data_IF_407399204694
#
_entry.id   IF_407399204694
#
_cell.length_a   1.000
_cell.length_b   1.000
_cell.length_c   1.000
_cell.angle_alpha   90.00
_cell.angle_beta   90.00
_cell.angle_gamma   90.00
#
_symmetry.space_group_name_H-M   'P 1'
#
loop_
_entity.id
_entity.type
_entity.pdbx_description
1 polymer ?
#
# COMPACT_ATOMS: atom_id res chain seq x y z
N UNK A 1 32.37 -50.44 -14.52
CA UNK A 1 31.77 -50.12 -13.53
C UNK A 1 30.84 -48.90 -14.04
N UNK A 2 29.47 -48.89 -13.81
CA UNK A 2 29.05 -47.21 -14.35
C UNK A 2 28.06 -47.07 -13.21
N UNK A 3 28.09 -45.72 -12.60
CA UNK A 3 27.05 -44.93 -11.64
C UNK A 3 26.44 -44.59 -12.59
N UNK A 4 25.27 -44.98 -12.47
CA UNK A 4 23.90 -43.78 -13.18
C UNK A 4 23.11 -42.86 -11.43
N UNK A 5 23.71 -42.01 -12.08
CA UNK A 5 23.02 -41.26 -11.18
C UNK A 5 21.91 -40.67 -11.64
N UNK A 6 21.02 -40.89 -11.37
CA UNK A 6 19.34 -41.06 -11.76
C UNK A 6 19.02 -39.51 -10.56
N UNK A 7 18.79 -38.50 -10.65
CA UNK A 7 17.76 -36.99 -10.87
C UNK A 7 16.76 -37.25 -10.55
N UNK A 8 16.02 -37.55 -9.01
CA UNK A 8 14.83 -37.95 -8.52
C UNK A 8 14.36 -36.06 -8.55
N UNK A 9 14.11 -35.24 -9.64
CA UNK A 9 13.08 -34.18 -9.65
C UNK A 9 11.86 -34.87 -8.41
N UNK A 10 12.25 -33.52 -7.49
CA UNK A 10 10.66 -33.99 -6.73
C UNK A 10 9.75 -32.48 -6.88
N UNK A 11 8.93 -33.29 -7.99
CA UNK A 11 8.37 -32.04 -8.39
C UNK A 11 7.27 -31.26 -6.70
N UNK A 12 7.26 -30.24 -6.49
CA UNK A 12 7.10 -30.11 -5.42
C UNK A 12 5.11 -29.18 -5.42
N UNK A 13 4.70 -30.20 -4.96
CA UNK A 13 3.20 -30.16 -5.22
C UNK A 13 2.14 -29.49 -4.08
N UNK A 14 3.21 -28.59 -3.93
CA UNK A 14 2.49 -27.74 -2.46
C UNK A 14 2.18 -26.37 -2.83
N UNK A 15 1.17 -25.94 -3.57
CA UNK A 15 0.25 -24.77 -4.11
C UNK A 15 -0.33 -24.73 -4.64
N UNK A 16 -1.29 -25.88 -3.84
CA UNK A 16 -3.34 -25.93 -4.60
C UNK A 16 -4.20 -25.60 -3.78
N UNK A 17 -3.55 -24.45 -3.02
CA UNK A 17 -4.74 -23.01 -2.80
C UNK A 17 -4.87 -22.05 -3.23
N UNK A 18 -4.64 -21.86 -4.37
CA UNK A 18 -5.27 -20.38 -4.81
C UNK A 18 -6.20 -19.85 -4.58
N UNK A 19 -6.49 -18.94 -3.57
CA UNK A 19 -7.49 -18.35 -3.32
C UNK A 19 -8.19 -17.38 -4.67
N UNK A 20 -8.77 -17.84 -5.03
CA UNK A 20 -9.85 -17.02 -6.20
C UNK A 20 -10.91 -16.14 -5.86
N UNK A 21 -11.27 -14.82 -6.16
CA UNK A 21 -12.26 -13.99 -5.96
C UNK A 21 -13.50 -14.70 -7.30
N UNK A 22 -14.61 -15.13 -6.33
CA UNK A 22 -15.68 -15.27 -7.45
C UNK A 22 -16.40 -13.73 -7.91
N UNK A 23 -16.62 -13.35 -6.97
CA UNK A 23 -17.84 -12.13 -7.25
C UNK A 23 -17.41 -10.84 -6.05
N UNK A 24 -17.99 -10.17 -6.12
CA UNK A 24 -17.89 -8.88 -4.82
C UNK A 24 -19.20 -8.37 -4.94
N UNK A 25 -20.30 -8.33 -4.03
CA UNK A 25 -21.75 -7.92 -3.66
C UNK A 25 -21.66 -6.82 -2.45
N UNK A 26 -21.63 -5.96 -2.80
CA UNK A 26 -21.79 -4.85 -1.90
C UNK A 26 -20.54 -4.68 -1.22
N UNK A 27 -20.92 -5.18 0.12
CA UNK A 27 -19.77 -5.28 0.91
C UNK A 27 -19.86 -6.90 1.60
N UNK A 28 -19.55 -7.82 0.86
CA UNK A 28 -19.46 -8.81 0.55
C UNK A 28 -18.85 -9.59 -0.29
N UNK A 29 -17.17 -10.22 0.01
CA UNK A 29 -16.46 -10.33 -0.57
C UNK A 29 -16.67 -12.20 -1.12
N UNK A 30 -17.26 -12.86 -2.26
CA UNK A 30 -17.24 -14.30 -2.08
C UNK A 30 -15.97 -15.16 -3.16
N UNK A 31 -15.64 -16.08 -2.26
CA UNK A 31 -14.52 -16.85 -3.14
C UNK A 31 -15.17 -18.15 -4.05
N UNK A 32 -13.98 -18.42 -4.83
CA UNK A 32 -14.40 -19.91 -5.49
C UNK A 32 -14.16 -20.69 -4.60
N UNK A 33 -15.13 -21.84 -4.15
CA UNK A 33 -14.76 -23.26 -4.09
C UNK A 33 -13.68 -23.74 -4.42
N UNK A 34 -12.76 -23.94 -3.65
CA UNK A 34 -12.25 -25.63 -3.69
C UNK A 34 -12.63 -26.90 -4.03
N UNK A 35 -12.63 -27.52 -5.23
CA UNK A 35 -13.40 -28.99 -5.84
C UNK A 35 -13.54 -29.74 -4.36
N UNK A 36 -13.74 -29.87 -3.27
CA UNK A 36 -13.50 -30.52 -1.52
C UNK A 36 -14.19 -30.04 -0.97
N UNK A 37 -14.61 -28.77 -1.28
CA UNK A 37 -15.57 -27.55 0.22
C UNK A 37 -16.93 -27.53 -0.32
N UNK A 38 -17.72 -27.57 0.38
CA UNK A 38 -19.05 -27.61 0.13
C UNK A 38 -19.90 -26.12 0.25
N UNK A 39 -19.05 -24.90 0.54
CA UNK A 39 -19.59 -24.07 0.53
C UNK A 39 -18.57 -22.70 0.08
N UNK A 40 -18.81 -21.83 -0.33
CA UNK A 40 -17.79 -20.56 -0.72
C UNK A 40 -17.90 -20.15 0.27
N UNK A 41 -16.62 -19.88 0.91
CA UNK A 41 -16.04 -18.87 2.10
C UNK A 41 -16.67 -17.36 1.28
N UNK A 42 -16.88 -17.25 2.11
CA UNK A 42 -17.00 -15.16 2.05
C UNK A 42 -17.35 -14.24 3.05
N UNK A 43 -16.31 -13.26 2.88
CA UNK A 43 -16.20 -12.12 4.28
C UNK A 43 -17.32 -10.77 4.00
N UNK A 44 -17.69 -10.72 4.85
CA UNK A 44 -18.49 -9.38 4.95
C UNK A 44 -17.22 -8.71 5.78
N UNK A 45 -17.08 -7.09 4.68
CA UNK A 45 -16.50 -6.50 5.47
C UNK A 45 -16.74 -5.00 5.47
N UNK A 46 -16.78 -4.36 6.51
CA UNK A 46 -17.28 -2.95 6.57
C UNK A 46 -16.97 -2.02 6.01
N UNK A 47 -16.69 -1.87 4.63
CA UNK A 47 -15.99 -0.98 4.07
C UNK A 47 -17.43 -0.96 2.29
N UNK A 48 -17.30 -0.07 1.29
CA UNK A 48 -18.52 0.39 0.58
C UNK A 48 -17.79 0.66 -0.56
N UNK A 49 -18.46 0.47 -2.18
CA UNK A 49 -17.72 0.44 -3.48
C UNK A 49 -16.39 -0.03 -3.38
N UNK A 50 -16.30 -1.55 -3.17
CA UNK A 50 -15.41 -2.13 -2.66
C UNK A 50 -14.85 -2.55 -4.55
N UNK A 51 -13.77 -2.56 -4.67
CA UNK A 51 -12.92 -3.20 -5.93
C UNK A 51 -11.58 -3.50 -5.66
N UNK A 52 -11.84 -5.18 -5.81
CA UNK A 52 -10.43 -6.01 -5.81
C UNK A 52 -9.42 -5.02 -6.76
N UNK A 53 -8.32 -5.33 -6.67
CA UNK A 53 -7.28 -4.76 -6.94
C UNK A 53 -5.66 -6.20 -7.28
N UNK A 54 -5.55 -6.92 -6.36
CA UNK A 54 -4.46 -8.01 -6.45
C UNK A 54 -4.43 -9.09 -5.08
N UNK A 55 -3.74 -9.87 -5.16
CA UNK A 55 -3.42 -10.68 -3.82
C UNK A 55 -1.75 -10.17 -3.83
N UNK A 56 -1.55 -9.90 -2.46
CA UNK A 56 0.28 -10.25 -1.92
C UNK A 56 0.12 -11.53 -1.33
N UNK A 57 1.06 -12.66 -2.29
CA UNK A 57 1.73 -13.43 -1.51
C UNK A 57 2.96 -13.68 -0.67
N UNK A 58 3.36 -14.05 0.22
CA UNK A 58 4.36 -14.34 0.82
C UNK A 58 4.89 -15.91 1.24
N UNK A 59 6.28 -16.25 1.56
CA UNK A 59 6.41 -17.53 1.80
C UNK A 59 6.72 -17.71 3.54
N UNK A 60 6.49 -16.25 3.81
CA UNK A 60 6.13 -16.08 5.29
C UNK A 60 4.64 -16.57 5.87
N UNK A 61 3.22 -16.50 4.71
CA UNK A 61 1.98 -16.29 5.21
C UNK A 61 1.53 -17.50 4.73
N UNK A 62 0.39 -18.38 5.07
CA UNK A 62 -0.25 -19.62 4.51
C UNK A 62 -1.45 -19.29 3.61
N UNK A 63 -1.73 -18.09 4.14
CA UNK A 63 -3.31 -16.93 2.87
C UNK A 63 -2.58 -15.61 2.47
N UNK A 64 -2.74 -15.99 1.69
CA UNK A 64 -2.28 -14.35 0.65
C UNK A 64 -3.17 -13.36 1.04
N UNK A 65 -2.76 -11.84 1.52
CA UNK A 65 -3.52 -10.72 1.87
C UNK A 65 -4.24 -10.44 0.51
N UNK A 66 -5.41 -9.88 0.81
CA UNK A 66 -6.27 -8.81 -0.69
C UNK A 66 -5.71 -7.55 -0.29
N UNK A 67 -5.88 -7.07 -1.64
CA UNK A 67 -5.33 -5.84 -1.80
C UNK A 67 -6.95 -5.21 -2.42
N UNK A 68 -7.29 -4.19 -1.27
CA UNK A 68 -8.49 -3.89 -2.31
C UNK A 68 -8.82 -2.38 -2.03
N UNK A 69 -9.64 -1.42 -2.84
CA UNK A 69 -9.92 -0.17 -2.97
C UNK A 69 -11.10 -0.18 -2.75
N UNK A 70 -11.25 1.03 -1.57
CA UNK A 70 -12.94 1.18 -0.82
C UNK A 70 -13.02 2.51 -0.07
N UNK A 71 -14.09 2.70 0.02
CA UNK A 71 -14.64 3.82 1.06
C UNK A 71 -15.05 3.34 2.28
N UNK A 72 -14.63 3.55 3.64
CA UNK A 72 -14.66 3.13 4.86
C UNK A 72 -17.04 3.94 5.35
N UNK A 73 -17.20 4.43 4.16
CA UNK A 73 -18.67 4.76 4.46
C UNK A 73 -19.60 4.87 3.90
N UNK A 74 -20.65 4.90 3.30
CA UNK A 74 -21.31 4.64 2.43
C UNK A 74 -21.86 6.53 1.81
N UNK A 75 -22.25 6.82 2.64
CA UNK A 75 -22.78 8.58 2.48
C UNK A 75 -21.62 9.53 3.21
N UNK A 76 -20.17 8.99 3.39
CA UNK A 76 -19.53 10.02 3.85
C UNK A 76 -17.99 11.12 2.61
N UNK A 77 -17.85 11.95 3.15
CA UNK A 77 -16.63 12.83 2.18
C UNK A 77 -15.25 12.10 2.35
N UNK A 78 -14.90 11.18 2.95
CA UNK A 78 -13.70 10.36 2.95
C UNK A 78 -13.46 9.53 1.95
N UNK A 79 -12.09 10.05 1.44
CA UNK A 79 -11.63 9.44 -0.09
C UNK A 79 -11.34 7.92 0.26
N UNK A 80 -11.63 7.97 -0.99
CA UNK A 80 -11.28 6.11 -1.27
C UNK A 80 -9.63 5.47 -1.20
N UNK A 81 -9.44 4.70 -0.08
CA UNK A 81 -8.45 4.14 -0.05
C UNK A 81 -8.20 2.80 -0.27
N UNK A 82 -6.86 2.28 0.09
CA UNK A 82 -6.55 1.08 -0.29
C UNK A 82 -5.95 0.26 0.96
N UNK A 83 -7.13 -0.86 1.23
CA UNK A 83 -6.85 -1.57 2.43
C UNK A 83 -6.02 -2.88 2.20
N UNK A 84 -5.38 -2.85 3.12
CA UNK A 84 -4.76 -4.88 3.17
C UNK A 84 -5.84 -5.57 4.26
N UNK A 85 -6.47 -6.79 3.61
CA UNK A 85 -7.55 -7.52 4.53
C UNK A 85 -6.48 -8.79 4.37
N UNK A 86 -7.13 -9.77 5.40
CA UNK A 86 -6.45 -10.91 5.58
C UNK A 86 -8.03 -11.65 4.97
N UNK A 87 -7.90 -13.19 5.17
CA UNK A 87 -9.25 -13.74 4.49
C UNK A 87 -9.89 -14.02 5.44
N UNK A 88 -10.28 -13.64 6.66
CA UNK A 88 -10.87 -13.25 7.72
C UNK A 88 -11.62 -12.29 7.75
N UNK A 89 -11.29 -11.18 7.27
CA UNK A 89 -11.87 -9.51 6.65
C UNK A 89 -11.11 -8.53 8.05
N UNK A 90 -10.30 -8.97 8.49
CA UNK A 90 -9.58 -8.04 9.33
C UNK A 90 -8.83 -7.06 8.48
N UNK A 91 -9.13 -6.16 8.73
CA UNK A 91 -8.29 -4.79 8.42
C UNK A 91 -7.05 -5.05 9.15
N UNK A 92 -5.47 -5.44 7.94
CA UNK A 92 -4.32 -5.04 8.44
C UNK A 92 -3.53 -3.98 8.44
N UNK A 93 -3.82 -2.69 7.34
CA UNK A 93 -3.94 -1.34 6.75
C UNK A 93 -4.49 -0.79 6.00
N UNK A 94 -4.37 0.38 6.34
CA UNK A 94 -5.08 1.74 5.36
C UNK A 94 -4.11 2.41 4.75
N UNK A 95 -4.68 2.61 3.54
CA UNK A 95 -3.58 3.80 2.78
C UNK A 95 -4.29 4.88 2.01
N UNK A 96 -4.02 6.29 1.97
CA UNK A 96 -4.86 6.55 1.50
C UNK A 96 -3.97 7.23 0.45
N UNK A 97 -4.25 6.39 -0.56
CA UNK A 97 -3.89 6.85 -2.06
C UNK A 97 -4.47 8.01 -3.03
N UNK A 98 -3.91 9.58 -3.06
CA UNK A 98 -4.70 10.54 -3.50
C UNK A 98 -3.67 11.13 -4.83
N UNK A 99 -3.01 9.35 -5.48
CA UNK A 99 -2.14 10.28 -6.88
C UNK A 99 -2.02 11.36 -7.15
N UNK A 100 -2.59 12.14 -7.68
CA UNK A 100 -2.01 13.42 -7.81
C UNK A 100 -2.73 14.91 -7.29
N UNK A 101 -1.90 15.59 -6.14
CA UNK A 101 -3.05 16.86 -5.37
C UNK A 101 -1.99 18.44 -6.35
N UNK A 102 -2.88 19.01 -7.13
CA UNK A 102 -2.65 20.38 -7.54
C UNK A 102 -3.34 21.17 -6.31
N UNK A 103 -2.47 22.28 -6.25
CA UNK A 103 -2.83 23.91 -5.60
C UNK A 103 -3.46 24.48 -6.76
N UNK A 104 -4.71 24.74 -6.19
CA UNK A 104 -5.49 26.01 -7.27
C UNK A 104 -4.69 27.05 -7.48
N UNK A 105 -4.39 27.88 -6.78
CA UNK A 105 -3.94 29.42 -6.39
C UNK A 105 -2.74 29.10 -7.34
N UNK A 106 -1.79 28.24 -7.41
CA UNK A 106 -0.25 28.36 -7.91
C UNK A 106 -0.16 27.61 -8.79
N UNK A 107 -1.30 26.68 -9.10
CA UNK A 107 -1.24 25.48 -10.43
C UNK A 107 -0.29 24.71 -10.40
N UNK A 108 0.35 24.53 -9.11
CA UNK A 108 1.64 23.38 -8.54
C UNK A 108 1.25 22.08 -8.18
N UNK A 109 2.39 21.55 -8.34
CA UNK A 109 1.79 19.98 -7.83
C UNK A 109 2.58 19.91 -6.04
N UNK A 110 1.43 19.88 -5.57
CA UNK A 110 1.30 19.86 -3.87
C UNK A 110 2.24 18.30 -3.05
N UNK A 111 1.21 17.27 -4.11
CA UNK A 111 1.56 15.96 -3.77
C UNK A 111 1.60 15.19 -5.21
N UNK A 112 2.63 14.37 -5.35
CA UNK A 112 2.44 13.24 -6.58
C UNK A 112 2.82 11.94 -5.71
N UNK A 113 1.79 11.12 -5.99
CA UNK A 113 1.86 9.71 -5.85
C UNK A 113 1.72 8.63 -6.81
N UNK A 114 2.51 7.27 -6.63
CA UNK A 114 2.56 6.30 -7.24
C UNK A 114 2.69 5.06 -6.81
N UNK A 115 1.14 4.42 -6.86
CA UNK A 115 1.17 3.42 -6.26
C UNK A 115 1.42 1.66 -7.15
N UNK A 116 2.05 0.70 -6.48
CA UNK A 116 2.48 -0.33 -7.12
C UNK A 116 2.37 -1.72 -6.19
N UNK A 117 1.80 -3.07 -6.49
CA UNK A 117 1.86 -4.06 -5.52
C UNK A 117 2.90 -5.63 -6.74
N UNK A 118 3.04 -6.49 -5.89
CA UNK A 118 3.28 -7.61 -6.43
C UNK A 118 5.34 -7.65 -6.34
N UNK A 119 5.74 -8.51 -6.94
CA UNK A 119 7.22 -8.79 -6.95
C UNK A 119 8.22 -7.38 -7.40
N UNK A 120 7.96 -5.78 -6.96
CA UNK A 120 8.64 -4.92 -7.06
C UNK A 120 9.86 -4.61 -6.95
N UNK A 121 10.11 -4.93 -5.68
CA UNK A 121 11.47 -4.99 -5.43
C UNK A 121 12.38 -5.80 -5.82
N UNK A 122 13.81 -5.98 -6.53
CA UNK A 122 14.60 -7.29 -6.47
C UNK A 122 15.18 -7.61 -5.42
N UNK A 123 14.72 -9.07 -5.26
CA UNK A 123 15.49 -9.62 -4.38
C UNK A 123 16.68 -10.55 -4.03
N UNK A 124 16.59 -10.54 -5.64
CA UNK A 124 18.02 -11.53 -6.41
C UNK A 124 19.34 -10.68 -5.79
N UNK A 125 19.95 -11.91 -4.66
CA UNK A 125 21.81 -11.42 -4.62
C UNK A 125 22.43 -10.22 -3.89
N UNK A 126 21.53 -9.22 -3.42
CA UNK A 126 21.92 -8.51 -2.98
C UNK A 126 20.94 -7.72 -2.29
N UNK A 127 20.44 -8.71 -1.01
CA UNK A 127 19.62 -9.01 0.29
C UNK A 127 19.98 -7.36 1.34
N UNK A 128 21.04 -7.24 1.09
CA UNK A 128 21.56 -6.08 1.60
C UNK A 128 20.38 -4.57 2.15
N UNK A 129 18.98 -4.42 0.81
CA UNK A 129 18.45 -3.39 0.81
C UNK A 129 17.42 -3.65 1.36
N UNK A 130 16.76 -5.30 1.74
CA UNK A 130 15.64 -5.20 1.83
C UNK A 130 15.45 -5.04 3.60
N UNK A 131 16.69 -5.77 3.78
CA UNK A 131 17.18 -6.01 5.57
C UNK A 131 17.33 -4.66 6.16
N UNK A 132 17.74 -3.77 5.19
CA UNK A 132 18.14 -2.07 5.41
C UNK A 132 16.42 -1.40 6.21
N UNK A 133 15.49 -1.66 5.39
CA UNK A 133 14.75 -1.16 5.58
C UNK A 133 13.62 -2.39 6.67
N UNK A 134 13.49 -3.85 6.82
CA UNK A 134 12.53 -4.28 6.97
C UNK A 134 13.71 -5.31 8.04
N UNK A 135 13.80 -5.04 9.02
CA UNK A 135 15.09 -6.01 10.09
C UNK A 135 14.43 -7.06 10.51
N UNK A 136 13.01 -7.34 11.22
CA UNK A 136 12.60 -8.34 11.15
C UNK A 136 12.04 -9.20 9.86
N UNK A 137 12.05 -8.97 8.78
CA UNK A 137 11.78 -9.61 7.66
C UNK A 137 13.10 -10.65 7.45
N UNK A 138 12.60 -12.10 7.00
CA UNK A 138 13.47 -13.23 6.86
C UNK A 138 14.56 -12.69 6.26
N UNK A 139 16.00 -12.98 6.19
CA UNK A 139 16.57 -12.62 5.04
C UNK A 139 16.22 -13.54 3.74
N UNK A 140 15.58 -14.36 3.23
CA UNK A 140 15.00 -15.37 2.75
C UNK A 140 13.49 -14.82 2.26
N UNK A 141 13.13 -13.57 2.65
CA UNK A 141 11.83 -13.38 2.55
C UNK A 141 11.52 -13.32 0.65
N UNK A 142 10.44 -13.92 0.23
CA UNK A 142 10.48 -13.97 -0.99
C UNK A 142 8.60 -13.91 -1.14
N UNK A 143 8.71 -12.40 -1.36
CA UNK A 143 6.99 -12.71 -1.36
C UNK A 143 6.65 -11.30 -2.35
N UNK A 144 5.80 -10.73 -2.92
CA UNK A 144 4.84 -9.65 -2.72
C UNK A 144 4.90 -9.07 -2.11
N UNK A 145 4.99 -7.19 -2.36
CA UNK A 145 4.64 -6.03 -1.51
C UNK A 145 3.89 -4.92 -2.52
N UNK A 146 2.99 -4.51 -1.45
CA UNK A 146 3.01 -2.70 -1.64
C UNK A 146 3.80 -1.84 -1.61
N UNK A 147 3.92 -0.91 -2.92
CA UNK A 147 4.70 0.32 -2.66
C UNK A 147 4.04 1.43 -2.74
N UNK A 148 3.98 2.58 -2.12
CA UNK A 148 3.87 4.08 -2.44
C UNK A 148 4.61 4.80 -2.83
N UNK A 149 5.08 5.31 -3.72
CA UNK A 149 6.12 6.55 -3.64
C UNK A 149 5.51 7.85 -3.84
N UNK A 150 6.19 8.62 -2.81
CA UNK A 150 5.31 10.05 -2.54
C UNK A 150 6.50 10.74 -2.79
N UNK A 151 6.13 12.25 -3.38
CA UNK A 151 6.49 13.51 -3.65
C UNK A 151 5.88 14.50 -2.64
N UNK A 152 6.46 14.89 -2.12
CA UNK A 152 5.79 16.04 -0.96
C UNK A 152 6.51 17.32 -1.61
N UNK A 153 5.85 18.39 -1.34
CA UNK A 153 6.32 20.19 -1.15
C UNK A 153 6.28 19.69 0.30
N UNK A 154 7.10 19.67 0.86
CA UNK A 154 7.26 20.19 2.28
C UNK A 154 7.47 22.20 2.39
N UNK A 155 6.52 22.71 3.20
CA UNK A 155 6.99 24.23 3.47
C UNK A 155 8.10 24.71 3.11
N UNK A 156 8.46 25.54 2.79
CA UNK A 156 9.80 26.15 2.69
C UNK A 156 10.92 25.53 2.00
N UNK A 157 10.73 24.51 1.46
CA UNK A 157 11.85 23.97 0.43
C UNK A 157 11.52 23.63 -0.52
N UNK A 158 12.41 24.20 -1.48
CA UNK A 158 12.48 24.39 -2.47
C UNK A 158 12.08 22.84 -3.71
N UNK A 159 12.70 22.40 -2.96
CA UNK A 159 12.64 20.63 -3.40
C UNK A 159 11.64 19.97 -3.10
N UNK A 160 10.28 18.75 -3.21
CA UNK A 160 9.99 17.83 -3.67
C UNK A 160 10.67 17.02 -2.44
N UNK A 161 10.46 16.83 -1.38
CA UNK A 161 10.75 15.38 -0.21
C UNK A 161 9.86 14.07 -1.01
N UNK A 162 10.96 13.47 -1.36
CA UNK A 162 10.65 11.78 -1.69
C UNK A 162 10.90 10.82 -0.63
N UNK A 163 9.51 10.46 -0.72
CA UNK A 163 9.58 9.39 0.57
C UNK A 163 8.97 7.46 -0.21
N UNK A 164 9.06 6.43 0.09
CA UNK A 164 8.47 4.94 0.09
C UNK A 164 7.72 4.52 0.91
N UNK A 165 6.95 4.11 0.89
CA UNK A 165 5.72 3.44 1.79
C UNK A 165 6.42 2.73 1.28
N UNK A 166 6.05 0.87 2.36
CA UNK A 166 6.55 -0.34 1.66
C UNK A 166 5.27 -1.02 2.87
N UNK A 167 5.04 -2.13 2.54
CA UNK A 167 3.62 -2.80 3.31
C UNK A 167 4.15 -4.36 2.82
N UNK A 168 4.91 -5.07 3.74
CA UNK A 168 4.65 -6.64 3.06
C UNK A 168 4.17 -7.23 4.00
N UNK A 169 3.54 -8.64 3.77
CA UNK A 169 2.86 -9.53 4.31
C UNK A 169 4.03 -10.07 5.44
N UNK A 170 3.55 -9.89 6.79
CA UNK A 170 4.02 -10.75 7.75
C UNK A 170 3.25 -11.90 8.12
N UNK A 171 3.59 -12.98 9.43
CA UNK A 171 2.77 -14.00 9.92
C UNK A 171 1.57 -13.28 10.14
N UNK A 172 1.29 -12.69 10.82
CA UNK A 172 0.06 -12.03 12.04
C UNK A 172 -0.44 -10.83 12.05
N UNK A 173 0.54 -9.86 11.05
CA UNK A 173 0.51 -8.28 11.10
C UNK A 173 1.21 -7.83 9.77
N UNK A 174 0.92 -6.55 8.90
CA UNK A 174 2.10 -6.13 7.95
C UNK A 174 3.07 -5.37 8.48
N UNK A 175 3.95 -5.47 7.61
CA UNK A 175 5.20 -4.84 8.33
C UNK A 175 5.39 -3.81 6.97
N UNK A 176 5.55 -2.33 8.18
CA UNK A 176 4.92 -1.42 7.16
C UNK A 176 6.58 -0.49 7.43
N UNK A 177 7.00 0.45 6.51
CA UNK A 177 8.12 0.66 6.65
C UNK A 177 8.13 2.05 5.43
N UNK A 178 9.01 3.52 5.97
CA UNK A 178 8.67 4.84 5.29
C UNK A 178 10.02 5.09 5.23
N UNK A 179 10.41 5.49 3.55
CA UNK A 179 12.22 5.77 3.47
C UNK A 179 12.24 6.84 2.89
N UNK A 180 12.89 7.72 3.64
CA UNK A 180 13.19 8.88 2.76
C UNK A 180 14.42 9.19 2.51
N UNK A 181 15.64 8.65 3.06
CA UNK A 181 16.87 8.96 2.83
C UNK A 181 17.72 8.12 1.36
N UNK A 182 17.01 6.90 1.33
CA UNK A 182 17.67 5.95 -0.22
C UNK A 182 16.39 5.56 -0.60
N UNK A 183 15.66 6.22 -1.06
CA UNK A 183 14.23 5.50 -1.79
C UNK A 183 15.02 4.60 -2.88
N UNK A 184 14.20 3.22 -3.30
CA UNK A 184 14.75 2.64 -4.56
C UNK A 184 14.04 3.50 -5.30
N UNK A 185 14.96 3.29 -6.57
CA UNK A 185 14.27 4.13 -8.15
C UNK A 185 12.79 3.92 -8.29
N UNK A 186 12.03 4.75 -8.41
CA UNK A 186 11.06 4.15 -9.66
C UNK A 186 11.00 3.62 -10.91
N UNK A 187 12.09 4.17 -11.04
CA UNK A 187 12.77 3.31 -12.61
C UNK A 187 12.66 1.98 -12.96
N UNK A 188 13.46 1.53 -11.47
CA UNK A 188 13.39 -0.32 -11.90
C UNK A 188 11.91 -0.52 -11.41
N UNK A 189 11.22 -0.40 -10.77
CA UNK A 189 10.00 -0.82 -10.58
C UNK A 189 9.41 -0.28 -11.82
N UNK A 190 9.41 0.28 -12.65
CA UNK A 190 8.82 0.40 -13.49
C UNK A 190 9.08 -0.72 -15.14
N UNK A 191 10.32 -0.97 -14.54
CA UNK A 191 11.00 -1.91 -15.77
C UNK A 191 10.48 -3.53 -15.16
N UNK A 192 9.72 -3.37 -13.81
CA UNK A 192 9.54 -4.74 -13.22
C UNK A 192 7.65 -4.54 -13.44
N UNK A 193 7.28 -3.51 -13.71
CA UNK A 193 6.22 -3.29 -14.42
C UNK A 193 5.95 -3.82 -15.73
N UNK A 194 6.89 -3.34 -16.66
CA UNK A 194 6.86 -3.54 -18.09
C UNK A 194 7.24 -5.10 -18.33
N UNK A 195 8.07 -5.96 -16.84
CA UNK A 195 8.25 -7.31 -17.21
C UNK A 195 6.60 -8.48 -16.32
N UNK A 196 5.87 -7.32 -16.48
CA UNK A 196 4.46 -7.91 -15.42
C UNK A 196 5.17 -8.82 -14.31
N UNK A 197 6.42 -8.81 -13.30
CA UNK A 197 6.29 -9.37 -12.13
C UNK A 197 5.62 -8.08 -11.29
N UNK A 198 5.46 -6.89 -11.37
CA UNK A 198 5.03 -5.56 -10.48
C UNK A 198 3.70 -4.95 -11.26
N UNK A 199 2.52 -4.30 -10.64
CA UNK A 199 1.52 -3.97 -11.30
C UNK A 199 1.59 -2.70 -10.29
N UNK A 200 1.15 -1.85 -11.54
CA UNK A 200 1.22 -0.19 -10.78
C UNK A 200 -0.68 -0.05 -10.76
N UNK A 201 -1.11 0.75 -9.61
CA UNK A 201 -2.37 0.73 -9.40
C UNK A 201 -2.51 2.91 -9.87
N UNK A 202 -3.77 2.57 -10.41
CA UNK A 202 -4.19 3.72 -11.40
C UNK A 202 -4.35 4.84 -10.10
N UNK A 203 -4.25 5.87 -10.45
CA UNK A 203 -4.31 6.86 -9.46
C UNK A 203 -5.08 7.79 -9.65
N UNK A 204 -5.62 8.15 -8.77
CA UNK A 204 -6.98 9.68 -9.02
C UNK A 204 -6.22 10.68 -8.88
N UNK A 205 -6.28 12.04 -10.35
CA UNK A 205 -6.03 13.13 -10.21
C UNK A 205 -7.04 13.94 -9.02
N UNK A 206 -6.34 14.82 -8.84
CA UNK A 206 -7.13 15.57 -7.10
C UNK A 206 -6.56 16.89 -7.22
N UNK A 207 -7.94 18.32 -7.26
CA UNK A 207 -7.77 19.31 -6.91
C UNK A 207 -8.15 19.42 -5.68
N UNK A 208 -7.03 20.12 -5.38
CA UNK A 208 -7.43 21.00 -4.14
C UNK A 208 -8.77 21.78 -3.67
N UNK A 209 -9.50 21.28 -3.12
CA UNK A 209 -10.27 21.97 -2.60
C UNK A 209 -9.98 22.95 -2.22
N UNK A 210 -10.10 24.63 -2.44
CA UNK A 210 -9.02 25.62 -1.73
C UNK A 210 -9.69 26.08 -0.21
N UNK A 211 -10.31 25.45 0.65
CA UNK A 211 -10.91 25.38 1.97
C UNK A 211 -10.16 24.39 2.86
N UNK A 212 -8.95 23.92 2.66
CA UNK A 212 -8.03 23.34 3.65
C UNK A 212 -8.34 24.75 5.21
N UNK A 213 -9.03 24.45 5.50
CA UNK A 213 -9.45 25.81 6.75
C UNK A 213 -8.57 24.96 7.58
N UNK A 214 -7.10 25.43 7.90
CA UNK A 214 -5.90 25.63 8.92
C UNK A 214 -5.78 27.22 8.75
N UNK A 215 -6.79 28.10 8.87
CA UNK A 215 -6.86 29.45 9.10
C UNK A 215 -5.79 29.28 10.52
N UNK A 216 -4.60 29.17 10.67
CA UNK A 216 -3.49 28.92 11.22
C UNK A 216 -3.39 30.73 11.53
N UNK A 217 -4.33 31.49 11.19
CA UNK A 217 -3.72 33.25 12.07
C UNK A 217 -3.85 32.86 13.64
N UNK A 218 -2.34 33.16 13.78
CA UNK A 218 -2.19 33.42 14.70
C UNK A 218 -2.74 34.57 15.48
N UNK A 219 -3.60 33.94 16.59
CA UNK A 219 -4.03 35.29 17.64
C UNK A 219 -2.77 36.03 17.78
N UNK A 220 -2.42 36.27 16.98
CA UNK A 220 -1.80 37.94 17.70
C UNK A 220 -2.17 38.27 19.15
N UNK A 221 -1.84 38.04 20.04
CA UNK A 221 -1.73 38.54 21.43
C UNK A 221 -2.35 39.89 21.33
N UNK A 222 -3.70 40.08 22.06
CA UNK A 222 -4.37 41.30 21.99
C UNK A 222 -3.43 41.94 22.93
N UNK A 223 -2.72 43.02 22.58
CA UNK A 223 -2.04 44.18 23.48
C UNK A 223 -3.19 44.41 24.69
N UNK A 224 -3.40 44.00 25.46
CA UNK A 224 -3.37 44.73 26.87
C UNK A 224 -2.70 46.01 27.53
N UNK A 225 -2.60 47.30 26.33
CA UNK A 225 -2.13 48.03 26.89
C UNK A 225 -3.26 48.58 28.18
N UNK A 226 -3.13 47.94 29.09
CA UNK A 226 -3.74 48.69 30.02
C UNK A 226 -2.79 50.04 30.81
N UNK A 227 -2.61 50.91 30.29
CA UNK A 227 -2.40 52.25 30.82
C UNK A 227 -3.11 52.56 31.77
N UNK A 228 -2.38 52.05 33.23
CA UNK A 228 -2.54 52.78 34.01
C UNK A 228 -1.82 54.25 34.51
N UNK A 229 -2.52 54.96 33.96
CA UNK A 229 -1.92 56.74 34.09
C UNK A 229 -2.71 57.04 35.64
N UNK A 230 -1.58 57.75 36.21
CA UNK A 230 -2.17 58.01 38.07
C UNK A 230 -3.04 59.05 38.13
N UNK A 231 -3.36 58.68 39.21
CA UNK A 231 -4.00 59.98 40.46
C UNK A 231 -4.26 59.10 41.70
#
# INVERSE_FOLDING_TARGET
MSLILSAISIADDTKEHSIVIDKIDGNVIYFKKPLNDNKPSSIKINLFEISFIGFLDSNEIQKPLLLISAIPCANCLQDRSIYLINTEGTILSQFVYPGKIIDQKQNQIVYESRAFYGNCLSTSKNHGNLKKFFPEVSENFVGDMYLVFQKDKIDRRKKHAQSILMATPGKNYTYETLSERQPASIQAVLKKVKSKDCFEIEGRNRRMLTKAVLDLKKQEDQEDDNDINDD
#
